data_IF_847385812307
#
_entry.id   IF_847385812307
#
_cell.length_a   1.000
_cell.length_b   1.000
_cell.length_c   1.000
_cell.angle_alpha   90.00
_cell.angle_beta   90.00
_cell.angle_gamma   90.00
#
_symmetry.space_group_name_H-M   'P 1'
#
loop_
_entity.id
_entity.type
_entity.pdbx_description
1 polymer ?
#
# COMPACT_ATOMS: atom_id res chain seq x y z
N UNK A 1 19.72 3.68 -27.19
CA UNK A 1 19.92 2.81 -26.35
C UNK A 1 18.57 2.70 -26.77
N UNK A 2 17.76 1.02 -26.87
CA UNK A 2 16.59 0.52 -26.40
C UNK A 2 15.97 -0.38 -25.63
N UNK A 3 15.23 -0.56 -25.02
CA UNK A 3 14.86 -2.00 -24.11
C UNK A 3 13.75 -1.92 -24.66
N UNK A 4 13.21 -3.52 -24.40
CA UNK A 4 11.94 -3.91 -25.00
C UNK A 4 11.77 -4.82 -23.70
N UNK A 5 10.74 -4.54 -22.91
CA UNK A 5 10.08 -5.08 -21.88
C UNK A 5 8.95 -5.72 -22.36
N UNK A 6 8.65 -7.11 -21.93
CA UNK A 6 7.77 -8.02 -22.49
C UNK A 6 6.99 -8.92 -21.46
N UNK A 7 5.67 -8.65 -21.25
CA UNK A 7 4.96 -9.90 -19.99
C UNK A 7 5.07 -9.69 -18.83
N UNK A 8 6.39 -9.07 -18.35
CA UNK A 8 6.35 -8.43 -16.35
C UNK A 8 7.37 -7.97 -16.96
N UNK A 9 7.18 -6.98 -15.49
CA UNK A 9 8.32 -5.62 -15.40
C UNK A 9 9.79 -5.79 -15.09
N UNK A 10 10.49 -7.56 -15.33
CA UNK A 10 11.99 -7.79 -15.38
C UNK A 10 11.63 -8.20 -16.98
N UNK A 11 10.66 -8.00 -17.45
CA UNK A 11 10.70 -9.36 -19.18
C UNK A 11 11.43 -8.80 -19.94
N UNK A 12 12.50 -8.42 -19.70
CA UNK A 12 13.36 -8.24 -20.74
C UNK A 12 13.86 -8.60 -21.99
N UNK A 13 13.53 -8.69 -22.45
CA UNK A 13 13.40 -9.25 -24.51
C UNK A 13 14.43 -8.67 -24.98
N UNK A 14 14.51 -7.35 -25.30
CA UNK A 14 15.67 -7.18 -26.46
C UNK A 14 16.33 -5.78 -25.19
N UNK A 15 17.91 -5.92 -25.48
CA UNK A 15 18.52 -4.40 -24.67
C UNK A 15 19.30 -4.38 -26.87
N UNK A 16 19.22 -3.20 -26.92
CA UNK A 16 20.20 -2.27 -27.98
C UNK A 16 20.72 -0.85 -27.47
N UNK A 17 22.32 -0.78 -27.96
CA UNK A 17 22.57 0.44 -27.56
C UNK A 17 23.69 0.47 -28.94
N UNK A 18 23.16 1.83 -29.50
CA UNK A 18 23.66 2.34 -30.80
C UNK A 18 23.40 1.34 -32.13
N UNK A 19 22.49 0.97 -32.21
CA UNK A 19 21.80 -0.45 -33.50
C UNK A 19 22.78 -1.94 -33.03
N UNK A 20 23.05 -1.85 -31.84
CA UNK A 20 24.05 -3.12 -32.04
C UNK A 20 22.96 -4.11 -30.62
N UNK A 21 22.29 -5.21 -31.12
CA UNK A 21 21.50 -6.05 -29.91
C UNK A 21 22.63 -6.48 -29.09
N UNK A 22 22.56 -6.42 -28.00
CA UNK A 22 23.40 -6.64 -26.51
C UNK A 22 22.24 -7.81 -26.19
N UNK A 23 21.33 -8.13 -25.74
CA UNK A 23 20.40 -8.91 -25.33
C UNK A 23 19.11 -9.23 -26.45
N UNK A 24 19.06 -10.57 -26.76
CA UNK A 24 17.68 -10.91 -27.73
C UNK A 24 17.11 -12.31 -26.66
N UNK A 25 16.39 -12.43 -26.40
CA UNK A 25 15.32 -13.48 -25.92
C UNK A 25 14.00 -13.27 -26.22
N UNK A 26 13.59 -14.88 -26.91
CA UNK A 26 11.89 -15.02 -26.71
C UNK A 26 11.59 -15.21 -25.03
N UNK A 27 10.86 -14.71 -24.87
CA UNK A 27 10.57 -14.60 -23.60
C UNK A 27 8.99 -14.91 -23.79
N UNK A 28 9.03 -16.52 -23.80
CA UNK A 28 8.07 -17.35 -23.78
C UNK A 28 7.15 -17.40 -22.55
N UNK A 29 5.77 -16.47 -22.63
CA UNK A 29 4.81 -16.65 -21.73
C UNK A 29 4.08 -17.88 -21.55
N UNK A 30 5.30 -18.53 -20.19
CA UNK A 30 4.67 -19.37 -19.49
C UNK A 30 3.53 -18.63 -18.53
N UNK A 31 2.49 -18.61 -18.71
CA UNK A 31 0.97 -18.63 -17.85
C UNK A 31 2.01 -19.16 -16.56
N UNK A 32 1.98 -18.65 -15.67
CA UNK A 32 2.59 -19.29 -14.47
C UNK A 32 1.27 -19.80 -14.14
N UNK A 33 1.06 -20.82 -13.78
CA UNK A 33 -0.07 -21.82 -13.60
C UNK A 33 -0.94 -19.93 -12.75
N UNK A 34 -1.97 -19.78 -13.01
CA UNK A 34 -2.97 -18.95 -11.49
C UNK A 34 -2.85 -19.98 -11.00
N UNK A 35 -1.81 -20.04 -9.46
CA UNK A 35 -1.26 -20.83 -8.72
C UNK A 35 -3.12 -20.98 -8.33
N UNK A 36 -3.67 -22.27 -7.47
CA UNK A 36 -5.03 -22.65 -6.90
C UNK A 36 -5.50 -21.93 -6.12
N UNK A 37 -4.60 -20.84 -5.56
CA UNK A 37 -5.19 -19.58 -4.87
C UNK A 37 -6.68 -19.05 -4.58
N UNK A 38 -7.11 -19.63 -5.55
CA UNK A 38 -8.31 -19.20 -5.36
C UNK A 38 -9.22 -20.01 -4.53
N UNK A 39 -8.63 -20.49 -3.98
CA UNK A 39 -9.12 -21.59 -2.48
C UNK A 39 -8.71 -20.99 -1.33
N UNK A 40 -8.20 -19.98 -1.40
CA UNK A 40 -7.33 -19.28 -0.35
C UNK A 40 -9.01 -19.01 0.72
N UNK A 41 -8.80 -19.25 2.22
CA UNK A 41 -10.47 -18.92 2.54
C UNK A 41 -10.02 -18.02 3.84
N UNK A 42 -10.64 -17.01 3.87
CA UNK A 42 -10.39 -16.05 5.53
C UNK A 42 -10.36 -17.13 6.60
N UNK A 43 -10.60 -17.92 7.13
CA UNK A 43 -10.55 -18.83 8.27
C UNK A 43 -9.46 -19.37 8.51
N UNK A 44 -8.85 -19.86 6.61
CA UNK A 44 -7.38 -20.42 6.98
C UNK A 44 -6.24 -19.15 7.41
N UNK A 45 -7.12 -18.00 6.97
CA UNK A 45 -5.46 -17.04 6.72
C UNK A 45 -5.78 -16.76 8.61
N UNK A 46 -7.11 -16.65 9.54
CA UNK A 46 -7.21 -15.92 10.79
C UNK A 46 -6.41 -17.81 11.64
N UNK A 47 -6.83 -18.78 11.28
CA UNK A 47 -6.09 -20.16 12.09
C UNK A 47 -4.67 -20.32 11.72
N UNK A 48 -4.11 -19.31 10.43
CA UNK A 48 -2.86 -19.53 10.55
C UNK A 48 -2.02 -18.63 11.47
N UNK A 49 -2.73 -17.62 11.16
CA UNK A 49 -2.04 -16.34 12.40
C UNK A 49 -2.31 -16.64 13.83
N UNK A 50 -2.73 -17.16 14.39
CA UNK A 50 -2.88 -17.75 15.83
C UNK A 50 -2.01 -18.54 16.22
N UNK A 51 -2.21 -19.70 15.10
CA UNK A 51 -1.31 -21.00 15.47
C UNK A 51 0.52 -21.19 15.01
N UNK A 52 0.86 -20.29 13.97
CA UNK A 52 1.90 -19.98 13.01
C UNK A 52 3.00 -19.69 14.58
N UNK A 53 4.05 -20.08 14.33
CA UNK A 53 5.37 -20.35 14.52
C UNK A 53 6.33 -18.62 14.74
N UNK A 54 5.75 -17.83 15.07
CA UNK A 54 6.05 -16.25 15.48
C UNK A 54 7.36 -16.51 15.25
N UNK A 55 9.03 -17.38 15.70
CA UNK A 55 10.06 -16.99 14.92
C UNK A 55 10.25 -17.29 13.54
N UNK A 56 9.49 -18.01 13.05
CA UNK A 56 9.59 -18.04 11.42
C UNK A 56 8.59 -16.97 10.43
N UNK A 57 8.09 -15.73 11.57
CA UNK A 57 7.82 -14.83 11.13
C UNK A 57 8.51 -13.72 11.72
N UNK A 58 9.37 -13.60 12.38
CA UNK A 58 10.02 -12.51 12.86
C UNK A 58 10.74 -11.46 11.77
N UNK A 59 11.07 -12.04 10.44
CA UNK A 59 11.17 -11.20 9.26
C UNK A 59 10.11 -9.71 9.26
N UNK A 60 8.96 -9.74 9.60
CA UNK A 60 8.10 -9.04 9.52
C UNK A 60 8.53 -7.90 10.25
N UNK A 61 8.78 -7.68 11.78
CA UNK A 61 9.27 -6.95 12.41
C UNK A 61 10.76 -6.40 11.83
N UNK A 62 11.56 -7.02 10.98
CA UNK A 62 12.59 -6.80 10.75
C UNK A 62 12.21 -5.64 9.34
N UNK A 63 11.11 -5.81 8.10
CA UNK A 63 10.47 -5.37 7.45
C UNK A 63 9.59 -4.08 7.79
N UNK A 64 9.31 -3.91 9.09
CA UNK A 64 8.62 -2.96 9.76
C UNK A 64 9.60 -1.49 10.21
N UNK A 65 10.64 -2.55 10.88
CA UNK A 65 11.99 -1.73 11.07
C UNK A 65 12.42 -0.78 9.87
N UNK A 66 12.95 -1.77 9.08
CA UNK A 66 13.42 -1.33 8.07
C UNK A 66 12.29 0.08 7.09
N UNK A 67 11.10 -0.13 7.16
CA UNK A 67 10.05 0.69 6.76
C UNK A 67 10.18 2.11 7.43
N UNK A 68 10.45 2.14 8.99
CA UNK A 68 10.43 3.36 9.62
C UNK A 68 11.90 4.13 9.32
N UNK A 69 13.01 2.99 9.02
CA UNK A 69 14.28 3.53 8.82
C UNK A 69 13.89 4.59 7.78
N UNK A 70 13.30 4.42 6.71
CA UNK A 70 12.98 4.84 5.29
C UNK A 70 11.88 5.92 5.29
N UNK A 71 10.92 5.90 6.41
CA UNK A 71 9.93 6.91 6.81
C UNK A 71 11.05 7.90 7.31
N UNK A 72 11.96 8.31 8.71
CA UNK A 72 12.93 8.82 8.54
C UNK A 72 13.78 9.98 7.93
N UNK A 73 14.28 8.68 6.99
CA UNK A 73 15.16 9.40 5.96
C UNK A 73 14.43 10.45 4.87
N UNK A 74 13.15 9.59 4.64
CA UNK A 74 11.61 10.48 4.01
C UNK A 74 11.78 12.19 4.60
N UNK A 75 11.91 12.04 5.50
CA UNK A 75 11.84 13.36 6.86
C UNK A 75 12.90 14.57 6.68
N UNK A 76 14.22 13.67 6.82
CA UNK A 76 15.38 14.36 7.18
C UNK A 76 15.74 15.14 6.09
N UNK A 77 15.74 14.09 5.19
CA UNK A 77 16.09 14.13 3.34
C UNK A 77 15.02 15.59 2.62
N UNK A 78 14.29 14.91 2.98
CA UNK A 78 12.85 15.82 2.18
C UNK A 78 12.65 15.15 0.60
N UNK A 79 12.39 14.24 0.69
CA UNK A 79 12.24 13.14 -0.84
C UNK A 79 10.98 13.48 -0.87
N UNK A 80 10.72 13.29 -2.33
CA UNK A 80 9.31 13.70 -3.01
C UNK A 80 8.61 14.54 -2.90
N UNK A 81 7.42 14.61 -2.62
CA UNK A 81 6.55 15.77 -2.23
C UNK A 81 7.04 16.45 -1.14
N UNK A 82 7.71 15.85 -0.25
CA UNK A 82 7.55 15.97 1.60
C UNK A 82 6.71 16.11 2.06
N UNK A 83 5.47 15.50 1.76
CA UNK A 83 4.64 15.54 2.07
C UNK A 83 4.36 14.89 3.53
N UNK A 84 4.99 13.78 3.93
CA UNK A 84 5.42 13.25 5.41
C UNK A 84 5.80 14.14 6.40
N UNK A 85 6.86 15.37 5.62
CA UNK A 85 7.64 16.64 6.15
C UNK A 85 6.56 17.27 6.68
N UNK A 86 5.95 17.71 5.60
CA UNK A 86 4.58 18.74 5.63
C UNK A 86 3.75 18.36 6.76
N UNK A 87 3.10 17.48 6.94
CA UNK A 87 2.20 16.57 7.78
C UNK A 87 2.71 16.55 9.23
N UNK A 88 4.01 16.25 9.54
CA UNK A 88 4.59 16.18 10.69
C UNK A 88 4.74 17.95 10.95
N UNK A 89 5.29 18.86 10.16
CA UNK A 89 4.99 20.55 10.50
C UNK A 89 4.17 20.84 10.80
N UNK A 90 2.94 20.31 10.31
CA UNK A 90 1.43 21.02 10.59
C UNK A 90 0.94 20.64 11.88
N UNK A 91 1.45 19.82 12.80
CA UNK A 91 1.12 19.42 13.99
C UNK A 91 1.32 21.03 14.68
N UNK A 92 2.46 21.38 14.66
CA UNK A 92 3.66 22.25 15.26
C UNK A 92 2.92 24.04 15.20
N UNK A 93 2.24 23.90 13.91
CA UNK A 93 1.64 24.89 12.93
C UNK A 93 2.88 26.21 12.99
N UNK A 94 2.52 27.20 13.84
CA UNK A 94 4.40 28.21 13.72
C UNK A 94 5.04 28.05 14.69
N UNK A 95 5.40 27.04 15.09
CA UNK A 95 6.10 26.92 16.42
C UNK A 95 6.68 25.47 16.11
N UNK A 96 7.23 25.53 14.93
CA UNK A 96 7.89 24.27 14.49
C UNK A 96 9.55 24.11 15.47
N UNK A 97 9.49 22.86 16.15
CA UNK A 97 11.34 22.88 16.69
C UNK A 97 11.96 22.80 15.65
N UNK A 98 13.22 23.40 15.95
CA UNK A 98 14.46 24.11 15.27
C UNK A 98 15.26 22.72 14.63
N UNK A 99 15.18 21.43 15.29
CA UNK A 99 16.05 20.61 14.98
C UNK A 99 14.74 19.32 14.78
N UNK A 100 13.76 19.66 14.55
CA UNK A 100 12.27 18.45 14.12
C UNK A 100 13.03 17.90 13.09
N UNK A 101 13.78 18.15 12.41
CA UNK A 101 13.97 17.64 10.90
C UNK A 101 15.41 16.50 11.39
N UNK A 102 16.01 16.98 12.54
CA UNK A 102 17.28 16.24 12.93
C UNK A 102 17.09 15.08 13.52
N UNK A 103 15.93 15.03 14.46
CA UNK A 103 15.28 14.18 14.95
C UNK A 103 13.92 13.86 14.40
N UNK A 104 13.51 13.42 13.98
CA UNK A 104 12.00 13.70 13.04
C UNK A 104 10.86 12.23 14.33
N UNK A 105 11.58 11.68 14.51
CA UNK A 105 10.98 10.62 15.32
C UNK A 105 10.84 10.94 16.81
N UNK A 106 11.79 11.99 17.47
CA UNK A 106 11.50 12.20 18.44
C UNK A 106 10.13 13.59 18.77
N UNK A 107 9.45 13.83 17.46
CA UNK A 107 8.50 14.96 17.43
C UNK A 107 7.06 14.41 16.65
N UNK A 108 7.23 12.95 17.09
CA UNK A 108 6.26 12.35 16.16
C UNK A 108 4.90 12.50 17.65
N UNK A 109 3.63 13.23 16.90
CA UNK A 109 2.35 13.17 17.90
C UNK A 109 1.87 12.16 18.26
N UNK A 110 1.84 12.21 19.69
CA UNK A 110 0.65 11.49 20.42
C UNK A 110 -0.65 11.19 19.97
N UNK A 111 -1.17 10.62 18.64
CA UNK A 111 -1.97 10.64 18.08
C UNK A 111 -1.98 9.24 16.89
N UNK A 112 -2.72 8.15 16.87
CA UNK A 112 -2.09 7.01 15.91
C UNK A 112 -2.79 7.53 14.45
N UNK A 113 -3.54 8.09 14.46
CA UNK A 113 -3.99 8.55 13.00
C UNK A 113 -3.02 9.11 12.65
N UNK A 114 -2.36 10.28 12.86
CA UNK A 114 -1.78 11.41 12.39
C UNK A 114 -0.48 10.65 12.44
N UNK A 115 0.44 9.99 13.38
CA UNK A 115 1.33 9.45 13.58
C UNK A 115 1.81 8.66 12.37
N UNK A 116 0.78 7.20 12.30
CA UNK A 116 0.41 6.65 10.99
C UNK A 116 0.90 7.11 9.40
N UNK A 117 -0.45 8.12 9.47
CA UNK A 117 -0.35 8.88 7.98
C UNK A 117 1.17 10.18 7.95
N UNK A 118 1.82 10.47 9.20
CA UNK A 118 2.89 10.80 8.70
C UNK A 118 3.90 10.09 8.31
N UNK A 119 4.11 9.07 8.85
CA UNK A 119 5.34 8.10 8.39
C UNK A 119 4.98 7.28 7.17
N UNK A 120 3.65 6.67 7.35
CA UNK A 120 3.94 6.17 5.49
C UNK A 120 3.76 7.26 4.60
N UNK A 121 3.41 8.67 4.63
CA UNK A 121 3.73 9.63 3.40
C UNK A 121 5.27 9.45 3.28
N UNK A 122 6.02 9.89 4.21
CA UNK A 122 7.66 10.13 4.52
C UNK A 122 8.36 9.08 4.22
N UNK A 123 8.08 7.63 4.30
CA UNK A 123 8.76 6.25 3.43
C UNK A 123 8.33 5.88 1.81
N UNK A 124 6.77 6.75 1.70
CA UNK A 124 6.83 6.72 0.02
C UNK A 124 7.25 7.88 -0.24
N UNK A 125 7.46 8.73 -0.04
CA UNK A 125 8.32 10.28 -0.52
C UNK A 125 9.91 9.92 -0.24
N UNK A 126 10.28 9.02 0.24
CA UNK A 126 12.00 8.19 0.29
C UNK A 126 11.56 7.95 -0.97
N UNK A 127 11.39 6.89 -0.80
CA UNK A 127 10.75 5.75 -1.97
C UNK A 127 10.72 6.19 -3.40
N UNK A 128 9.76 7.15 -3.32
CA UNK A 128 9.21 7.55 -4.68
C UNK A 128 10.55 8.95 -5.09
N UNK A 129 11.16 9.70 -3.40
CA UNK A 129 12.36 10.73 -4.81
C UNK A 129 13.87 10.02 -4.67
N UNK A 130 13.70 8.93 -4.60
CA UNK A 130 15.09 8.04 -4.88
C UNK A 130 15.95 8.15 -3.84
N UNK A 131 15.08 7.54 -2.36
CA UNK A 131 16.25 6.97 -1.43
C UNK A 131 16.84 5.94 -1.58
N UNK A 132 18.18 5.48 -1.08
CA UNK A 132 19.06 4.35 -1.33
C UNK A 132 18.44 3.46 -0.29
N UNK A 133 18.01 3.65 0.66
CA UNK A 133 16.95 2.49 1.72
C UNK A 133 16.11 1.81 0.79
N UNK A 134 16.21 0.75 1.44
CA UNK A 134 15.03 -0.50 0.84
C UNK A 134 14.17 -0.12 1.56
N UNK A 135 13.19 -0.70 0.67
CA UNK A 135 11.74 -0.74 1.28
C UNK A 135 10.95 -2.07 1.20
N UNK A 136 10.59 -2.55 2.34
CA UNK A 136 10.12 -4.11 2.45
C UNK A 136 8.83 -4.26 1.51
N UNK A 137 9.12 -5.09 0.23
CA UNK A 137 8.08 -5.33 -0.59
C UNK A 137 6.63 -6.56 0.00
N UNK A 138 5.67 -6.06 -0.37
CA UNK A 138 4.34 -6.94 0.08
C UNK A 138 3.95 -7.57 -1.27
N UNK A 139 4.12 -8.25 -1.71
CA UNK A 139 3.13 -8.96 -3.34
C UNK A 139 4.17 -8.52 -4.18
N UNK A 140 5.71 -8.40 -3.94
CA UNK A 140 6.26 -7.13 -4.93
C UNK A 140 6.02 -5.76 -5.17
N UNK A 141 5.26 -5.26 -4.10
CA UNK A 141 5.14 -4.28 -4.01
C UNK A 141 5.83 -3.35 -2.85
N UNK A 142 6.83 -2.23 -3.05
CA UNK A 142 7.36 -1.70 -1.62
C UNK A 142 6.09 -0.76 -1.16
N UNK A 143 5.65 -0.37 -2.00
CA UNK A 143 4.59 0.79 -1.63
C UNK A 143 3.46 0.13 -0.63
N UNK A 144 3.06 -0.95 -1.41
CA UNK A 144 1.93 -1.92 -0.58
C UNK A 144 2.87 -2.89 0.99
N UNK A 145 4.08 -3.07 0.93
CA UNK A 145 4.02 -3.31 2.25
C UNK A 145 4.64 -1.87 2.78
N UNK A 146 4.71 -1.04 2.72
CA UNK A 146 5.01 0.01 3.56
C UNK A 146 3.59 0.55 4.21
N UNK A 147 2.43 0.41 3.64
CA UNK A 147 0.86 1.04 3.62
C UNK A 147 0.23 -0.53 4.81
N UNK A 148 0.99 -1.66 4.43
CA UNK A 148 0.34 -2.57 5.04
C UNK A 148 1.45 -2.77 6.50
N UNK A 149 2.33 -2.63 6.85
CA UNK A 149 3.44 -2.56 7.36
C UNK A 149 3.63 -1.44 9.01
N UNK A 150 3.35 -0.33 7.94
CA UNK A 150 3.61 1.23 9.18
C UNK A 150 2.73 1.16 9.89
N UNK A 151 1.43 1.45 9.56
CA UNK A 151 0.35 1.75 10.36
C UNK A 151 0.01 0.86 11.43
N UNK A 152 0.41 -0.89 11.19
CA UNK A 152 -0.17 -1.94 11.63
C UNK A 152 1.31 -2.23 13.12
N UNK A 153 2.52 -1.67 12.59
CA UNK A 153 3.72 -1.79 13.71
C UNK A 153 3.67 -0.29 14.51
N UNK A 154 3.24 1.17 13.71
CA UNK A 154 3.39 2.21 14.78
C UNK A 154 2.00 1.65 15.64
N UNK A 155 0.76 1.46 15.59
CA UNK A 155 0.15 0.70 16.38
C UNK A 155 0.52 -0.09 17.56
N UNK A 156 1.28 -1.23 17.01
CA UNK A 156 1.69 -1.98 17.69
C UNK A 156 2.55 -0.97 18.99
N UNK A 157 3.20 -0.07 18.92
CA UNK A 157 4.35 0.19 19.61
C UNK A 157 3.50 1.10 20.46
N UNK A 158 2.49 2.00 20.01
CA UNK A 158 1.76 3.20 20.44
C UNK A 158 0.70 2.63 20.85
N UNK A 159 0.30 1.17 21.31
CA UNK A 159 -1.01 0.39 22.32
C UNK A 159 -0.31 -0.62 23.37
N UNK A 160 1.49 -0.54 23.17
CA UNK A 160 2.71 -0.72 24.20
C UNK A 160 2.15 -2.80 23.71
N UNK A 161 2.10 -3.34 23.00
CA UNK A 161 1.64 -4.62 22.95
C UNK A 161 2.75 -5.39 22.80
N UNK A 162 3.17 -6.56 22.61
CA UNK A 162 4.53 -7.31 23.08
C UNK A 162 4.76 -7.97 21.42
N UNK A 163 6.21 -8.39 21.53
CA UNK A 163 6.96 -9.00 19.94
C UNK A 163 5.74 -10.03 19.34
N UNK A 164 5.34 -10.74 19.84
CA UNK A 164 4.34 -11.79 19.50
C UNK A 164 3.37 -11.86 18.98
N UNK A 165 2.39 -10.35 19.63
CA UNK A 165 1.46 -9.72 19.41
C UNK A 165 1.48 -8.86 17.97
N UNK A 166 2.61 -8.08 17.80
CA UNK A 166 3.14 -7.23 16.96
C UNK A 166 3.45 -8.11 15.22
N UNK A 167 3.99 -9.34 15.69
CA UNK A 167 4.26 -10.33 14.59
C UNK A 167 3.10 -11.07 13.91
N UNK A 168 2.05 -11.36 14.59
CA UNK A 168 0.69 -12.07 13.98
C UNK A 168 -0.14 -10.88 13.61
N UNK A 169 0.20 -9.54 13.95
CA UNK A 169 -0.74 -8.43 13.73
C UNK A 169 0.22 -7.98 11.64
N UNK A 170 1.47 -8.05 11.91
CA UNK A 170 1.84 -7.87 10.56
C UNK A 170 1.99 -8.78 9.49
N UNK A 171 1.48 -10.19 10.19
CA UNK A 171 0.98 -11.23 9.81
C UNK A 171 -0.24 -11.14 9.11
N UNK A 172 -1.20 -10.87 9.66
CA UNK A 172 -2.29 -10.99 9.26
C UNK A 172 -2.58 -9.80 8.42
N UNK A 173 -2.31 -8.67 8.88
CA UNK A 173 -1.89 -7.34 7.47
C UNK A 173 -1.57 -8.09 5.95
N UNK A 174 0.14 -8.41 6.16
CA UNK A 174 0.27 -9.09 4.79
C UNK A 174 -0.62 -10.05 4.14
N UNK A 175 -1.04 -11.22 5.01
CA UNK A 175 -2.39 -12.07 4.60
C UNK A 175 -3.14 -11.58 3.96
N UNK A 176 -4.01 -10.52 4.82
CA UNK A 176 -5.03 -10.00 4.19
C UNK A 176 -5.07 -9.17 2.67
N UNK A 177 -3.65 -8.39 2.44
CA UNK A 177 -3.05 -7.82 1.78
C UNK A 177 -3.46 -8.78 0.30
N UNK A 178 -2.89 -9.95 0.81
CA UNK A 178 -2.50 -10.65 -0.22
C UNK A 178 -3.75 -11.63 -0.80
N UNK A 179 -4.98 -12.06 -0.17
CA UNK A 179 -6.10 -12.08 0.13
C UNK A 179 -7.11 -11.21 -1.20
N UNK A 180 -7.17 -10.20 -0.39
CA UNK A 180 -7.43 -9.06 -1.84
C UNK A 180 -6.74 -8.91 -2.84
N UNK A 181 -6.04 -8.96 -2.99
CA UNK A 181 -4.99 -8.54 -4.64
C UNK A 181 -4.95 -9.99 -5.30
N UNK A 182 -4.87 -11.01 -4.94
CA UNK A 182 -5.11 -11.95 -5.63
C UNK A 182 -6.61 -12.26 -5.92
N UNK A 183 -7.55 -11.47 -5.69
CA UNK A 183 -9.23 -11.47 -5.83
C UNK A 183 -8.85 -10.51 -7.53
N UNK A 184 -8.29 -9.54 -6.87
CA UNK A 184 -8.35 -8.12 -7.88
C UNK A 184 -7.36 -8.65 -8.83
N UNK A 185 -6.14 -9.21 -8.93
CA UNK A 185 -5.24 -9.53 -10.00
C UNK A 185 -4.49 -8.72 -9.97
N UNK A 186 -3.87 -8.38 -11.03
CA UNK A 186 -2.44 -7.67 -11.62
C UNK A 186 -3.12 -6.62 -11.86
N UNK A 187 -3.83 -5.70 -11.16
CA UNK A 187 -4.91 -4.59 -12.11
C UNK A 187 -3.82 -3.48 -12.19
N UNK A 188 -3.72 -2.35 -13.11
CA UNK A 188 -2.92 -1.48 -12.98
C UNK A 188 -3.85 -0.14 -12.88
N UNK A 189 -4.81 0.16 -13.07
CA UNK A 189 -5.96 1.32 -13.35
C UNK A 189 -6.18 1.57 -11.60
N UNK A 190 -5.69 0.12 -10.74
CA UNK A 190 -6.53 0.52 -9.36
C UNK A 190 -5.62 0.68 -8.31
N UNK A 191 -5.90 1.54 -7.86
CA UNK A 191 -4.79 1.66 -6.67
C UNK A 191 -4.69 0.51 -5.63
N UNK A 192 -3.99 -0.46 -5.91
CA UNK A 192 -3.97 -1.80 -5.06
C UNK A 192 -3.50 -1.11 -3.24
N UNK A 193 -2.70 -0.32 -3.38
CA UNK A 193 -2.05 0.87 -2.09
C UNK A 193 -3.13 0.77 -1.12
N UNK A 194 -4.41 1.73 -1.88
CA UNK A 194 -5.51 2.20 -1.30
C UNK A 194 -6.79 1.21 -1.32
N UNK A 195 -6.33 0.06 -1.83
CA UNK A 195 -7.17 -1.01 -1.64
C UNK A 195 -6.94 -2.14 -1.15
N UNK A 196 -5.96 -3.11 -1.36
CA UNK A 196 -5.56 -4.16 -1.04
C UNK A 196 -4.62 -4.23 0.16
N UNK A 197 -3.45 -3.19 0.28
CA UNK A 197 -2.63 -2.55 1.46
C UNK A 197 -3.45 -2.24 2.93
N UNK A 198 -4.43 -1.58 2.26
CA UNK A 198 -5.50 -0.60 3.96
C UNK A 198 -6.24 -1.93 3.97
N UNK A 199 -6.80 -3.16 3.31
CA UNK A 199 -7.52 -3.88 3.83
C UNK A 199 -6.90 -4.51 4.94
N UNK A 200 -5.28 -4.49 4.33
CA UNK A 200 -3.78 -5.44 5.24
C UNK A 200 -4.14 -4.47 6.44
N UNK A 201 -3.68 -3.29 6.71
CA UNK A 201 -3.73 -2.42 7.76
C UNK A 201 -4.85 -2.56 8.89
N UNK A 202 -6.11 -2.60 7.64
CA UNK A 202 -7.45 -2.47 9.03
C UNK A 202 -7.40 -3.72 9.42
N UNK A 203 -7.28 -5.31 9.30
CA UNK A 203 -7.16 -6.10 9.57
C UNK A 203 -6.23 -6.28 10.68
N UNK A 204 -4.95 -5.93 10.49
CA UNK A 204 -3.52 -5.85 11.25
C UNK A 204 -3.93 -5.01 12.75
N UNK A 205 -4.52 -3.99 12.46
CA UNK A 205 -5.06 -2.77 13.60
C UNK A 205 -5.91 -3.46 14.26
N UNK A 206 -7.28 -4.05 13.54
CA UNK A 206 -8.37 -4.63 14.31
C UNK A 206 -7.72 -5.79 15.47
N UNK A 207 -7.24 -7.02 14.92
CA UNK A 207 -6.41 -7.27 15.52
C UNK A 207 -5.56 -6.89 16.73
N UNK A 208 -4.54 -6.39 16.33
CA UNK A 208 -3.98 -5.24 17.38
C UNK A 208 -5.16 -4.88 18.77
N UNK A 209 -6.17 -4.58 18.22
CA UNK A 209 -7.35 -3.44 19.13
C UNK A 209 -7.72 -4.83 20.08
N UNK A 210 -7.79 -6.25 19.52
CA UNK A 210 -8.58 -7.40 19.91
C UNK A 210 -10.35 -7.53 19.58
N UNK A 211 -10.45 -7.14 18.26
CA UNK A 211 -11.22 -6.77 17.33
C UNK A 211 -11.79 -8.53 17.39
N UNK A 212 -13.06 -9.15 17.49
CA UNK A 212 -14.23 -9.99 16.54
C UNK A 212 -13.54 -10.12 15.70
N UNK A 213 -13.89 -11.59 15.06
CA UNK A 213 -13.87 -11.87 13.60
C UNK A 213 -14.81 -11.16 12.47
N UNK A 214 -16.02 -11.15 13.03
CA UNK A 214 -17.16 -10.16 12.43
C UNK A 214 -16.71 -8.54 12.47
N UNK A 215 -16.09 -8.17 13.21
CA UNK A 215 -15.41 -6.94 13.87
C UNK A 215 -14.08 -6.44 12.39
N UNK A 216 -13.30 -7.34 12.59
CA UNK A 216 -12.33 -7.40 11.78
C UNK A 216 -12.92 -7.71 10.38
N UNK A 217 -13.73 -8.54 9.66
CA UNK A 217 -14.25 -8.52 8.60
C UNK A 217 -15.01 -7.12 8.00
N UNK A 218 -15.73 -6.22 9.07
CA UNK A 218 -16.32 -4.88 8.83
C UNK A 218 -15.45 -4.05 8.93
N UNK A 219 -14.20 -4.03 9.29
CA UNK A 219 -13.09 -3.20 9.55
C UNK A 219 -12.60 -2.75 8.12
N UNK A 220 -11.96 -4.15 7.93
CA UNK A 220 -11.69 -4.56 6.42
C UNK A 220 -12.70 -3.83 4.88
N UNK A 221 -14.02 -4.23 5.25
CA UNK A 221 -15.32 -3.67 4.55
C UNK A 221 -15.43 -1.94 4.12
N UNK A 222 -15.14 -1.26 5.29
CA UNK A 222 -14.72 -0.27 5.53
C UNK A 222 -13.97 0.85 5.10
N UNK A 223 -12.20 -0.11 5.39
CA UNK A 223 -11.40 0.30 4.90
C UNK A 223 -11.73 0.54 3.16
N UNK A 224 -11.51 -0.91 2.59
CA UNK A 224 -11.80 -0.99 1.23
C UNK A 224 -12.63 -0.17 0.16
N UNK A 225 -14.33 -0.33 1.05
CA UNK A 225 -15.36 0.10 0.23
C UNK A 225 -15.14 1.45 -0.14
N UNK A 226 -14.91 2.83 0.81
CA UNK A 226 -14.32 3.85 -0.10
C UNK A 226 -13.58 4.38 -0.78
N UNK A 227 -12.46 3.53 -0.58
CA UNK A 227 -10.82 3.81 -1.41
C UNK A 227 -11.13 3.06 -2.66
N UNK A 228 -12.58 2.24 -2.96
CA UNK A 228 -12.57 1.38 -3.93
C UNK A 228 -12.49 2.73 -5.42
N UNK A 229 -12.32 2.73 -6.27
CA UNK A 229 -11.77 3.99 -7.43
C UNK A 229 -10.83 4.72 -7.34
N UNK A 230 -9.89 4.71 -6.64
CA UNK A 230 -8.61 5.71 -6.59
C UNK A 230 -7.85 5.14 -7.78
N UNK A 231 -7.60 5.48 -8.42
CA UNK A 231 -6.76 5.48 -9.69
C UNK A 231 -5.12 5.19 -9.23
N UNK A 232 -4.41 4.36 -10.04
CA UNK A 232 -3.15 4.62 -10.35
C UNK A 232 -2.85 4.54 -11.71
N UNK A 233 -1.39 5.40 -11.20
CA UNK A 233 -0.89 5.76 -12.70
C UNK A 233 0.79 5.31 -12.67
N UNK A 234 0.94 4.62 -11.86
CA UNK A 234 2.36 3.43 -11.31
C UNK A 234 2.72 4.20 -10.29
N UNK A 235 4.16 3.62 -10.00
CA UNK A 235 4.81 4.08 -8.95
C UNK A 235 5.41 5.64 -8.78
N UNK A 236 4.36 6.54 -8.66
CA UNK A 236 4.81 8.00 -8.67
C UNK A 236 4.58 8.43 -7.38
N UNK A 237 5.47 9.72 -7.16
CA UNK A 237 5.17 10.66 -6.39
C UNK A 237 4.14 10.90 -5.38
N UNK A 238 3.02 11.07 -6.18
CA UNK A 238 1.34 11.14 -5.23
C UNK A 238 0.83 9.78 -4.83
N UNK A 239 1.75 8.53 -4.99
CA UNK A 239 1.60 7.47 -3.79
C UNK A 239 1.18 8.17 -2.08
N UNK A 240 2.49 8.98 -2.30
CA UNK A 240 2.66 9.18 -0.41
C UNK A 240 0.97 10.09 0.13
N UNK A 241 0.29 10.56 -0.99
CA UNK A 241 -0.73 10.95 -0.38
C UNK A 241 -1.70 10.08 -0.31
N UNK A 242 -1.94 8.76 -1.37
CA UNK A 242 -2.83 7.93 -1.84
C UNK A 242 -2.43 7.08 -0.34
N UNK A 243 -1.08 6.83 -0.02
CA UNK A 243 -1.35 6.03 1.07
C UNK A 243 -1.27 6.13 2.29
N UNK A 244 -1.47 7.64 2.35
CA UNK A 244 -1.53 8.66 3.73
C UNK A 244 -3.14 8.49 3.73
N UNK A 245 -4.16 8.47 3.21
CA UNK A 245 -5.65 8.24 2.85
C UNK A 245 -5.67 7.28 3.19
N UNK A 246 -5.09 5.97 2.38
CA UNK A 246 -5.44 4.51 3.13
C UNK A 246 -4.91 4.52 4.24
N UNK A 247 -4.01 4.54 5.09
CA UNK A 247 -3.68 4.68 6.58
C UNK A 247 -4.61 5.02 7.37
N UNK A 248 -4.92 6.50 7.07
CA UNK A 248 -5.92 7.10 7.66
C UNK A 248 -7.25 6.64 8.06
N UNK A 249 -7.67 6.24 6.76
CA UNK A 249 -9.21 5.46 6.27
C UNK A 249 -9.36 4.01 7.21
N UNK A 250 -7.88 3.32 6.65
CA UNK A 250 -8.12 1.74 7.56
C UNK A 250 -8.12 1.75 9.27
N UNK A 251 -7.58 2.90 10.00
CA UNK A 251 -7.36 2.94 11.49
C UNK A 251 -9.43 4.11 11.57
N UNK A 252 -9.69 4.27 10.65
CA UNK A 252 -10.88 5.06 10.81
C UNK A 252 -11.89 4.20 10.98
N UNK A 253 -11.47 3.25 9.85
CA UNK A 253 -12.84 1.52 9.67
C UNK A 253 -13.13 1.16 10.94
N UNK A 254 -11.59 0.49 11.36
CA UNK A 254 -11.50 -0.12 12.94
C UNK A 254 -12.66 1.20 14.16
N UNK A 255 -11.77 1.99 14.02
CA UNK A 255 -12.91 2.46 14.74
C UNK A 255 -14.30 2.79 14.78
N UNK A 256 -14.61 2.53 13.62
CA UNK A 256 -16.16 2.24 13.36
C UNK A 256 -16.86 0.85 13.05
N UNK A 257 -15.88 0.02 13.28
CA UNK A 257 -16.43 -1.60 13.26
C UNK A 257 -16.24 -1.71 15.03
N UNK A 258 -15.51 -1.16 15.84
CA UNK A 258 -15.77 -1.48 17.13
C UNK A 258 -17.06 -0.95 17.73
N UNK A 259 -18.11 -0.43 17.06
CA UNK A 259 -18.69 0.67 17.09
C UNK A 259 -19.98 -0.06 16.70
N UNK A 260 -20.01 -1.05 16.25
CA UNK A 260 -20.58 -2.00 14.86
C UNK A 260 -21.07 -0.97 13.39
N UNK A 261 -20.34 -0.36 13.61
CA UNK A 261 -20.85 0.45 12.28
C UNK A 261 -20.07 -0.17 11.22
N UNK A 262 -21.04 -0.50 10.03
CA UNK A 262 -20.31 -1.58 8.95
C UNK A 262 -20.91 -0.89 7.47
N UNK A 263 -19.96 -0.82 6.55
CA UNK A 263 -20.87 -0.55 5.33
C UNK A 263 -22.23 -1.50 4.88
N UNK A 264 -23.43 -1.06 4.68
CA UNK A 264 -23.95 -2.09 4.47
C UNK A 264 -24.60 -2.54 2.80
N UNK A 265 -25.26 -3.61 2.33
CA UNK A 265 -25.15 -4.27 1.40
C UNK A 265 -25.23 -3.43 0.00
N UNK A 266 -26.21 -1.80 0.35
CA UNK A 266 -26.22 -1.02 -0.54
C UNK A 266 -25.29 0.16 -0.57
N UNK A 267 -24.20 -0.02 -0.10
CA UNK A 267 -23.25 0.89 0.36
C UNK A 267 -22.49 0.57 -0.87
N UNK A 268 -22.33 1.37 -2.07
CA UNK A 268 -21.16 1.31 -3.01
C UNK A 268 -21.11 -0.38 -3.76
N UNK A 269 -19.48 -0.46 -3.15
CA UNK A 269 -19.04 -2.01 -3.76
C UNK A 269 -19.01 -2.76 -2.31
N UNK A 270 -19.88 -2.62 -1.62
CA UNK A 270 -20.28 -3.27 -0.29
C UNK A 270 -21.33 -4.45 -0.28
N UNK A 271 -21.35 -5.75 0.52
CA UNK A 271 -21.95 -6.66 -0.26
C UNK A 271 -22.14 -7.17 1.33
N UNK A 272 -23.20 -8.45 2.05
CA UNK A 272 -23.54 -8.70 3.06
C UNK A 272 -22.04 -9.17 3.76
N UNK A 273 -21.35 -10.30 2.53
CA UNK A 273 -19.96 -10.43 3.13
C UNK A 273 -18.62 -9.90 2.88
N UNK A 274 -17.36 -10.12 3.80
CA UNK A 274 -16.18 -9.45 3.07
C UNK A 274 -15.80 -9.73 1.65
N UNK A 275 -15.81 -11.05 1.60
CA UNK A 275 -15.53 -12.17 0.16
C UNK A 275 -16.53 -11.39 -0.94
N UNK A 276 -17.70 -11.31 -0.73
CA UNK A 276 -18.68 -10.74 -1.73
C UNK A 276 -18.29 -9.42 -1.83
N UNK A 277 -18.07 -8.25 -1.21
CA UNK A 277 -17.34 -7.40 -1.26
C UNK A 277 -16.30 -7.10 -2.07
N UNK A 278 -15.32 -8.23 -2.03
CA UNK A 278 -13.98 -8.42 -2.63
C UNK A 278 -14.51 -8.74 -3.76
N UNK A 279 -15.57 -9.94 -4.53
CA UNK A 279 -15.58 -10.59 -5.47
C UNK A 279 -16.81 -9.41 -6.02
N UNK A 280 -17.01 -7.86 -5.65
CA UNK A 280 -17.71 -7.08 -6.33
C UNK A 280 -16.64 -6.00 -6.52
N UNK A 281 -15.78 -5.72 -5.96
CA UNK A 281 -14.99 -4.61 -6.31
C UNK A 281 -13.49 -5.53 -7.43
N UNK A 282 -13.45 -6.90 -7.71
CA UNK A 282 -12.70 -7.78 -8.86
C UNK A 282 -13.57 -7.40 -10.03
N UNK A 283 -14.61 -7.39 -9.98
CA UNK A 283 -15.99 -7.14 -11.15
C UNK A 283 -15.56 -6.45 -12.00
N UNK A 284 -15.62 -5.34 -10.82
CA UNK A 284 -15.97 -3.72 -11.30
C UNK A 284 -14.51 -3.71 -11.92
N UNK A 285 -13.28 -4.20 -11.54
CA UNK A 285 -12.06 -4.46 -11.86
C UNK A 285 -11.79 -4.79 -13.15
N UNK A 286 -11.86 -5.71 -13.12
CA UNK A 286 -11.70 -6.75 -14.27
C UNK A 286 -12.99 -6.16 -15.56
N UNK A 287 -14.07 -5.28 -15.09
CA UNK A 287 -14.74 -5.33 -16.22
C UNK A 287 -14.88 -3.82 -17.08
N UNK A 288 -13.62 -2.94 -16.59
CA UNK A 288 -13.26 -1.74 -16.46
C UNK A 288 -12.02 -1.08 -16.59
N UNK A 289 -10.73 -2.11 -16.40
CA UNK A 289 -9.40 -1.99 -16.40
C UNK A 289 -8.53 -1.48 -17.65
N UNK A 290 -9.41 -2.04 -18.91
CA UNK A 290 -8.94 -1.87 -19.94
C UNK A 290 -9.14 -0.25 -20.75
N UNK A 291 -10.30 0.05 -20.40
CA UNK A 291 -10.77 1.15 -20.81
C UNK A 291 -10.09 2.37 -19.87
N UNK A 292 -10.17 2.24 -18.34
CA UNK A 292 -9.12 3.13 -17.92
C UNK A 292 -7.79 3.39 -18.00
N UNK A 293 -7.16 1.92 -18.22
CA UNK A 293 -5.76 1.94 -18.90
C UNK A 293 -5.49 2.82 -19.71
N UNK A 294 -6.53 2.91 -20.84
CA UNK A 294 -6.44 3.61 -22.04
C UNK A 294 -6.50 5.07 -22.01
N UNK A 295 -8.01 5.16 -21.16
CA UNK A 295 -7.83 6.78 -20.56
C UNK A 295 -6.69 7.56 -20.15
N UNK A 296 -6.25 6.64 -19.33
CA UNK A 296 -4.57 7.34 -18.26
C UNK A 296 -3.80 7.41 -19.04
N UNK A 297 -3.36 6.22 -19.79
CA UNK A 297 -2.53 6.94 -21.15
C UNK A 297 -3.14 7.98 -21.87
N UNK A 298 -3.61 8.10 -22.47
CA UNK A 298 -4.16 8.91 -23.31
C UNK A 298 -4.14 10.76 -22.48
N UNK A 299 -3.86 10.27 -21.21
CA UNK A 299 -4.13 12.01 -20.77
C UNK A 299 -2.27 11.91 -20.52
N UNK A 300 -1.94 11.06 -20.22
CA UNK A 300 -0.44 11.35 -19.84
C UNK A 300 0.26 11.41 -21.42
N UNK A 301 0.09 10.95 -22.57
CA UNK A 301 -0.13 11.47 -23.60
C UNK A 301 0.00 13.09 -24.13
N UNK A 302 -0.92 13.57 -23.47
CA UNK A 302 -1.61 14.44 -23.96
C UNK A 302 -0.76 15.44 -22.53
N UNK A 303 -0.73 15.14 -21.78
CA UNK A 303 0.54 16.46 -20.52
C UNK A 303 1.65 16.34 -21.50
N UNK A 304 2.35 15.58 -21.78
CA UNK A 304 3.82 14.86 -22.22
C UNK A 304 3.96 16.19 -23.55
N UNK A 305 2.85 16.02 -24.68
CA UNK A 305 2.36 17.00 -25.82
C UNK A 305 2.49 18.38 -25.47
N UNK A 306 1.71 18.68 -24.38
CA UNK A 306 1.19 19.79 -23.62
C UNK A 306 3.04 20.31 -23.32
N UNK A 307 3.39 19.79 -22.81
CA UNK A 307 5.06 20.07 -22.06
C UNK A 307 6.21 20.88 -23.49
N UNK A 308 5.82 19.47 -24.26
CA UNK A 308 7.00 19.90 -25.10
C UNK A 308 6.57 21.48 -26.08
N UNK A 309 5.48 21.24 -26.14
CA UNK A 309 4.47 22.66 -27.31
C UNK A 309 5.27 23.84 -26.42
N UNK A 310 5.01 23.85 -24.82
CA UNK A 310 5.31 25.05 -23.85
C UNK A 310 7.13 25.15 -24.01
N UNK A 311 7.39 24.25 -23.94
CA UNK A 311 9.43 24.12 -24.03
C UNK A 311 10.05 24.39 -25.63
N UNK A 312 9.24 24.75 -26.51
CA UNK A 312 9.17 24.97 -28.16
C UNK A 312 9.03 26.62 -28.18
N UNK A 313 8.39 26.98 -26.87
CA UNK A 313 7.70 28.52 -27.41
C UNK A 313 8.94 29.34 -26.71
N UNK A 314 9.67 28.98 -25.89
CA UNK A 314 10.58 29.55 -24.67
C UNK A 314 11.76 29.69 -25.32
#
# INVERSE_FOLDING_TARGET
>A
MAAVVEHTHDGVSLIEVNGKKILEKNISFEENQDLELESLRLEEIFSYVNTADTRELHFLLDGYKMSLELAEDGIVQGFGLKSGRAYLSEVYGDHVPADLYEHPMNYLPDDLPTRARILVAAASDARMGGSRLPAMAAMGDGNQGLTAMIPVGTAAEFLGKNEDETIRALALSCLMLFYVKIHIGRAAAFCLCAIAASAGAAAGLAYLMGASEKQLKAAVKNSISPLCGMLCDGAKNACALKMAIASSTAISAVTLAFKDVECGFYDGVADDTLEQTVSCITDIAAGSMDMLDKAMVDEILKKSERRRMEMQKN
#
